data_IF_229769383445
#
_entry.id   IF_229769383445
#
_cell.length_a   1.000
_cell.length_b   1.000
_cell.length_c   1.000
_cell.angle_alpha   90.00
_cell.angle_beta   90.00
_cell.angle_gamma   90.00
#
_symmetry.space_group_name_H-M   'P 1'
#
loop_
_entity.id
_entity.type
_entity.pdbx_description
1 polymer ?
#
# COMPACT_ATOMS: atom_id res chain seq x y z
N UNK A 1 15.54 -22.04 -22.99
CA UNK A 1 14.48 -20.61 -22.09
C UNK A 1 15.10 -20.34 -21.40
N UNK A 2 15.71 -19.16 -21.45
CA UNK A 2 16.07 -18.02 -20.39
C UNK A 2 14.97 -17.93 -19.81
N UNK A 3 14.87 -18.50 -18.43
CA UNK A 3 14.32 -17.71 -17.34
C UNK A 3 13.99 -16.24 -17.07
N UNK A 4 13.37 -15.42 -17.86
CA UNK A 4 13.12 -13.93 -17.55
C UNK A 4 13.36 -14.11 -15.92
N UNK A 5 14.64 -13.26 -15.50
CA UNK A 5 14.55 -13.27 -13.80
C UNK A 5 12.91 -12.22 -13.84
N UNK A 6 12.65 -12.60 -12.62
CA UNK A 6 11.69 -12.27 -11.97
C UNK A 6 12.08 -10.94 -11.31
N UNK A 7 11.73 -9.87 -11.81
CA UNK A 7 11.82 -8.49 -11.44
C UNK A 7 10.81 -8.31 -10.83
N UNK A 8 11.34 -7.90 -9.43
CA UNK A 8 10.53 -7.42 -8.49
C UNK A 8 10.08 -6.06 -8.35
N UNK A 9 8.86 -6.06 -7.73
CA UNK A 9 7.83 -4.75 -8.77
C UNK A 9 8.90 -3.54 -7.96
N UNK A 10 9.36 -3.37 -6.77
CA UNK A 10 10.26 -2.37 -6.70
C UNK A 10 11.93 -3.17 -5.75
N UNK A 11 12.98 -2.28 -5.97
CA UNK A 11 13.86 -3.02 -5.24
C UNK A 11 14.17 -3.51 -3.36
N UNK A 12 14.45 -4.46 -3.38
CA UNK A 12 14.31 -4.99 -1.78
C UNK A 12 15.04 -3.60 -0.25
N UNK A 13 16.14 -3.02 -1.33
CA UNK A 13 16.43 -2.26 0.01
C UNK A 13 15.80 -0.53 -0.09
N UNK A 14 14.74 -1.18 -0.51
CA UNK A 14 13.72 0.01 -0.42
C UNK A 14 12.97 -0.40 1.32
N UNK A 15 12.44 -1.71 1.33
CA UNK A 15 11.83 -2.23 2.76
C UNK A 15 12.73 -2.31 3.78
N UNK A 16 12.35 -1.22 4.68
CA UNK A 16 13.10 -0.78 6.19
C UNK A 16 13.40 -1.82 6.69
N UNK A 17 14.48 -2.25 7.28
CA UNK A 17 14.55 -3.36 7.72
C UNK A 17 14.89 -3.02 9.24
N UNK A 18 14.39 -1.35 9.60
CA UNK A 18 13.72 -0.88 11.21
C UNK A 18 12.56 -1.62 11.70
N UNK A 19 12.05 -1.10 10.72
CA UNK A 19 10.38 -1.08 10.54
C UNK A 19 10.21 -3.12 10.55
N UNK A 20 11.24 -3.64 9.65
CA UNK A 20 10.84 -5.02 9.50
C UNK A 20 10.66 -6.01 10.89
N UNK A 21 11.93 -5.60 11.30
CA UNK A 21 12.48 -5.79 12.85
C UNK A 21 11.45 -5.79 14.00
N UNK A 22 10.73 -4.86 13.93
CA UNK A 22 9.51 -4.46 14.72
C UNK A 22 7.93 -4.77 14.75
N UNK A 23 8.19 -5.93 13.59
CA UNK A 23 7.04 -7.11 13.12
C UNK A 23 6.71 -8.21 14.06
N UNK A 24 5.60 -8.58 14.77
CA UNK A 24 5.51 -9.41 15.09
C UNK A 24 6.48 -10.97 14.60
N UNK A 25 6.66 -11.89 15.64
CA UNK A 25 7.24 -13.01 14.80
C UNK A 25 6.32 -13.62 14.03
N UNK A 26 6.82 -14.10 12.95
CA UNK A 26 5.53 -14.81 11.79
C UNK A 26 5.32 -13.70 10.64
N UNK A 27 5.54 -12.45 10.91
CA UNK A 27 5.35 -11.41 9.88
C UNK A 27 6.56 -11.25 9.05
N UNK A 28 5.88 -10.51 7.52
CA UNK A 28 7.03 -10.22 6.80
C UNK A 28 6.57 -9.05 6.32
N UNK A 29 7.08 -7.87 5.82
CA UNK A 29 6.95 -6.77 5.12
C UNK A 29 7.60 -6.83 4.19
N UNK A 30 7.04 -7.07 2.41
CA UNK A 30 7.82 -7.08 1.29
C UNK A 30 7.03 -6.54 0.13
N UNK A 31 7.67 -6.78 -1.44
CA UNK A 31 7.26 -5.63 -2.45
C UNK A 31 5.93 -6.74 -2.57
N UNK A 32 4.27 -6.42 -3.44
CA UNK A 32 3.56 -7.16 -3.59
C UNK A 32 4.36 -8.06 -5.43
N UNK A 33 4.13 -9.23 -4.99
CA UNK A 33 4.17 -10.02 -6.80
C UNK A 33 3.18 -10.39 -7.08
N UNK A 34 3.27 -10.78 -8.30
CA UNK A 34 2.45 -10.63 -9.56
C UNK A 34 1.54 -12.16 -8.95
N UNK A 35 2.31 -12.92 -8.35
CA UNK A 35 1.71 -14.06 -8.21
C UNK A 35 0.70 -14.18 -6.53
N UNK A 36 0.53 -13.10 -6.20
CA UNK A 36 -0.03 -12.50 -5.15
C UNK A 36 -1.86 -12.15 -4.96
N UNK A 37 -1.95 -12.70 -6.58
CA UNK A 37 -3.58 -13.18 -6.80
C UNK A 37 -3.55 -14.09 -5.61
N UNK A 38 -3.52 -15.36 -5.56
CA UNK A 38 -3.83 -16.39 -5.23
C UNK A 38 -3.26 -16.02 -3.25
N UNK A 39 -2.87 -15.02 -3.01
CA UNK A 39 -1.74 -15.00 -1.68
C UNK A 39 -2.84 -14.13 -0.77
N UNK A 40 -4.04 -14.15 -1.48
CA UNK A 40 -5.31 -12.95 -0.15
C UNK A 40 -4.38 -11.30 -0.51
N UNK A 41 -3.79 -11.30 -1.58
CA UNK A 41 -4.07 -9.68 -1.22
C UNK A 41 -5.45 -8.78 -2.39
N UNK A 42 -6.34 -9.24 -2.94
CA UNK A 42 -7.49 -8.57 -3.37
C UNK A 42 -8.21 -8.84 -1.58
N UNK A 43 -8.43 -9.70 -1.08
CA UNK A 43 -8.89 -9.89 0.14
C UNK A 43 -8.97 -8.95 0.96
N UNK A 44 -7.65 -8.79 0.95
CA UNK A 44 -7.37 -7.27 1.75
C UNK A 44 -8.04 -5.96 1.37
N UNK A 45 -7.86 -6.03 0.36
CA UNK A 45 -8.40 -4.32 -0.10
C UNK A 45 -10.16 -4.85 -0.16
N UNK A 46 -10.55 -5.37 -0.49
CA UNK A 46 -11.98 -5.63 0.50
C UNK A 46 -12.55 -5.36 1.49
N UNK A 47 -11.81 -5.36 2.19
CA UNK A 47 -11.57 -4.66 3.45
C UNK A 47 -11.85 -3.74 4.19
N UNK A 48 -11.46 -2.54 2.72
CA UNK A 48 -11.28 -1.67 2.56
C UNK A 48 -12.39 -0.88 2.20
N UNK A 49 -12.41 -1.31 0.50
CA UNK A 49 -13.54 -0.84 -0.45
C UNK A 49 -13.96 -1.93 -1.19
N UNK A 50 -14.86 -1.47 -2.01
CA UNK A 50 -14.99 -2.26 -3.74
C UNK A 50 -14.14 -2.92 -4.23
N UNK A 51 -14.03 -4.07 -4.61
CA UNK A 51 -12.60 -4.20 -5.43
C UNK A 51 -13.39 -4.72 -6.94
N UNK A 52 -14.20 -5.77 -6.63
CA UNK A 52 -15.26 -6.25 -7.83
C UNK A 52 -14.64 -7.79 -7.82
N UNK A 53 -14.92 -8.15 -9.15
CA UNK A 53 -14.71 -9.69 -9.75
C UNK A 53 -13.64 -9.17 -11.15
N UNK A 54 -12.50 -9.23 -10.18
CA UNK A 54 -10.83 -9.64 -10.89
C UNK A 54 -10.16 -10.77 -10.95
N UNK A 55 -10.43 -11.06 -12.44
CA UNK A 55 -9.51 -12.31 -13.19
C UNK A 55 -8.35 -12.11 -12.63
N UNK A 56 -6.93 -13.34 -12.98
CA UNK A 56 -5.96 -13.57 -12.38
C UNK A 56 -5.54 -12.69 -13.98
N UNK A 57 -5.58 -12.74 -15.07
CA UNK A 57 -5.13 -12.29 -16.09
C UNK A 57 -5.27 -10.78 -15.91
N UNK A 58 -6.46 -10.32 -15.61
CA UNK A 58 -6.84 -8.67 -15.55
C UNK A 58 -5.79 -8.32 -14.43
N UNK A 59 -5.72 -9.07 -13.37
CA UNK A 59 -4.86 -8.24 -12.30
C UNK A 59 -3.14 -8.55 -12.68
N UNK A 60 -2.83 -9.68 -13.46
CA UNK A 60 -1.26 -9.48 -14.15
C UNK A 60 -1.32 -8.23 -14.64
N UNK A 61 -1.78 -7.96 -16.09
CA UNK A 61 -2.09 -6.88 -16.61
C UNK A 61 -1.79 -5.79 -15.76
N UNK A 62 -3.13 -5.55 -14.56
CA UNK A 62 -2.79 -4.45 -13.93
C UNK A 62 -1.07 -4.35 -12.97
N UNK A 63 -1.21 -5.47 -12.97
CA UNK A 63 0.63 -5.62 -11.94
C UNK A 63 1.70 -4.85 -12.90
N UNK A 64 1.58 -5.31 -14.26
CA UNK A 64 2.55 -5.28 -14.83
C UNK A 64 2.65 -3.60 -15.63
N UNK A 65 1.17 -3.20 -15.89
CA UNK A 65 1.01 -1.80 -15.97
C UNK A 65 0.89 -0.54 -14.84
N UNK A 66 1.22 -1.00 -13.41
CA UNK A 66 1.51 0.06 -12.52
C UNK A 66 3.29 -0.29 -12.53
N UNK A 67 3.64 -1.43 -12.09
CA UNK A 67 4.68 -1.50 -12.30
C UNK A 67 6.30 -1.02 -13.35
N UNK A 68 5.21 -0.64 -14.49
CA UNK A 68 6.15 -0.05 -15.77
C UNK A 68 6.27 1.20 -15.04
N UNK A 69 5.27 1.52 -14.29
CA UNK A 69 5.27 3.60 -14.12
C UNK A 69 6.69 3.43 -13.19
N UNK A 70 7.39 2.65 -12.63
CA UNK A 70 8.58 3.04 -11.56
C UNK A 70 8.25 4.14 -10.48
N UNK A 71 6.72 4.93 -10.84
CA UNK A 71 6.62 5.30 -9.37
C UNK A 71 5.65 5.11 -8.30
N UNK A 72 5.19 3.95 -7.92
CA UNK A 72 4.65 3.19 -7.46
C UNK A 72 5.17 1.96 -6.24
N UNK A 73 4.74 1.73 -5.19
CA UNK A 73 5.28 1.32 -4.01
C UNK A 73 4.26 0.33 -3.53
N UNK A 74 4.32 -1.07 -4.11
CA UNK A 74 3.01 -1.38 -3.38
C UNK A 74 3.37 -2.56 -2.73
N UNK A 75 2.97 -2.25 -0.88
CA UNK A 75 3.98 -3.21 0.09
C UNK A 75 2.82 -4.16 0.90
N UNK A 76 2.99 -5.56 1.36
CA UNK A 76 1.88 -5.97 1.71
C UNK A 76 2.56 -6.99 2.71
N UNK A 77 2.13 -7.20 3.70
CA UNK A 77 2.36 -7.67 4.80
C UNK A 77 1.96 -9.04 5.23
N UNK A 78 3.00 -10.40 4.83
CA UNK A 78 2.84 -11.86 4.75
C UNK A 78 2.61 -12.16 6.73
N UNK A 79 2.12 -13.30 6.91
CA UNK A 79 1.49 -14.03 7.84
C UNK A 79 2.16 -15.53 7.27
N UNK A 80 3.31 -15.79 8.04
CA UNK A 80 4.30 -16.92 7.37
C UNK A 80 3.67 -18.18 7.94
N UNK A 81 2.94 -17.76 9.19
CA UNK A 81 2.57 -19.35 9.65
C UNK A 81 0.62 -20.03 8.81
N UNK A 82 0.12 -18.79 7.79
CA UNK A 82 -0.66 -19.15 6.80
C UNK A 82 -0.50 -20.11 5.53
N UNK A 83 -1.16 -20.89 5.70
CA UNK A 83 -0.71 -21.67 4.05
C UNK A 83 -1.72 -21.34 3.09
N UNK A 84 -2.43 -20.86 3.56
CA UNK A 84 -3.59 -20.11 2.71
C UNK A 84 -4.09 -18.79 3.04
N UNK A 85 -3.80 -17.77 1.66
CA UNK A 85 -3.83 -16.21 1.81
C UNK A 85 -3.22 -15.72 3.15
N UNK A 86 -1.44 -15.78 3.02
CA UNK A 86 -0.70 -15.28 3.63
C UNK A 86 -0.78 -13.95 3.70
N UNK A 87 -0.98 -12.77 2.41
CA UNK A 87 -1.11 -11.53 2.10
C UNK A 87 -2.68 -10.97 3.31
N UNK A 88 -1.79 -10.46 4.50
CA UNK A 88 -2.89 -10.02 5.47
C UNK A 88 -2.59 -8.43 5.63
N UNK A 89 -1.89 -7.72 5.15
CA UNK A 89 -2.26 -6.12 5.14
C UNK A 89 -1.73 -6.07 3.79
N UNK A 90 -1.56 -4.22 3.47
CA UNK A 90 -1.38 -4.04 2.38
C UNK A 90 -1.45 -2.35 2.71
N UNK A 91 -0.73 -1.73 1.66
CA UNK A 91 -0.54 -0.11 1.50
C UNK A 91 0.03 0.06 -0.16
N UNK A 92 -0.09 1.44 -0.49
CA UNK A 92 0.27 1.55 -1.52
C UNK A 92 1.27 3.08 -1.55
N UNK A 93 2.48 2.94 -1.69
CA UNK A 93 3.07 4.64 -2.32
C UNK A 93 2.94 4.94 -3.68
N UNK A 94 2.11 6.29 -3.70
CA UNK A 94 2.54 6.59 -5.35
C UNK A 94 3.30 7.86 -4.98
N UNK A 95 4.42 8.00 -5.92
CA UNK A 95 5.59 9.22 -5.68
C UNK A 95 5.03 10.20 -7.01
N UNK A 96 4.16 11.47 -6.69
CA UNK A 96 4.56 12.64 -7.56
C UNK A 96 5.49 13.29 -8.04
N UNK A 97 6.28 13.65 -9.11
CA UNK A 97 7.00 14.68 -9.24
C UNK A 97 6.43 16.17 -9.51
N UNK A 98 6.74 17.23 -8.97
CA UNK A 98 6.27 18.29 -9.08
C UNK A 98 7.32 19.73 -9.76
N UNK A 99 6.97 20.59 -10.07
CA UNK A 99 7.67 21.99 -10.73
C UNK A 99 8.11 22.94 -9.45
N UNK A 100 6.87 23.04 -8.63
CA UNK A 100 7.09 23.07 -7.15
C UNK A 100 8.33 22.90 -6.40
N UNK A 101 8.95 23.15 -4.93
CA UNK A 101 9.80 22.80 -4.22
C UNK A 101 10.96 22.40 -4.86
N UNK A 102 11.64 23.32 -5.71
CA UNK A 102 12.73 23.26 -6.47
C UNK A 102 12.94 21.62 -7.59
N UNK A 103 11.73 21.38 -8.50
CA UNK A 103 11.54 19.81 -9.05
C UNK A 103 11.17 18.80 -7.65
N UNK A 104 10.71 19.11 -6.90
CA UNK A 104 10.16 17.95 -5.71
C UNK A 104 9.70 17.05 -5.98
N UNK A 105 9.09 15.86 -5.14
CA UNK A 105 8.29 14.90 -5.08
C UNK A 105 7.54 14.85 -3.59
N UNK A 106 6.33 14.64 -4.38
CA UNK A 106 5.39 13.96 -2.94
C UNK A 106 4.68 12.81 -3.11
N UNK A 107 4.81 11.92 -1.91
CA UNK A 107 4.32 10.48 -1.87
C UNK A 107 2.98 10.67 -1.42
N UNK A 108 2.12 10.23 -2.02
CA UNK A 108 0.76 9.72 -1.87
C UNK A 108 0.58 8.38 -0.91
N UNK A 109 -0.10 7.87 0.24
CA UNK A 109 -0.12 6.95 0.67
C UNK A 109 -1.68 6.44 0.35
N UNK A 110 -1.68 5.07 -0.43
CA UNK A 110 -3.28 5.38 -1.03
C UNK A 110 -3.10 3.32 -0.27
N UNK A 111 -4.79 3.03 -0.13
CA UNK A 111 -5.27 1.60 -0.53
C UNK A 111 -4.97 0.88 1.06
N UNK A 112 -4.32 1.58 1.77
CA UNK A 112 -4.20 0.96 3.04
C UNK A 112 -5.27 0.07 3.91
N UNK A 113 -4.97 -1.51 3.75
CA UNK A 113 -6.11 -2.40 4.50
C UNK A 113 -5.07 -3.31 4.89
N UNK A 114 -6.04 -3.94 5.74
CA UNK A 114 -5.34 -5.12 6.71
C UNK A 114 -6.49 -5.74 6.85
N UNK A 115 -6.82 -7.19 7.09
CA UNK A 115 -7.87 -8.12 7.32
C UNK A 115 -8.22 -7.83 8.77
N UNK A 116 -9.56 -8.19 8.57
CA UNK A 116 -10.45 -8.14 9.95
C UNK A 116 -9.98 -8.76 11.05
N UNK A 117 -9.20 -10.06 10.37
CA UNK A 117 -8.76 -11.00 11.56
C UNK A 117 -7.19 -10.87 12.40
N UNK A 118 -6.63 -9.59 11.76
CA UNK A 118 -5.08 -9.36 11.55
C UNK A 118 -5.34 -7.90 12.19
N UNK A 119 -6.25 -7.15 12.31
CA UNK A 119 -6.29 -5.87 13.20
C UNK A 119 -6.28 -5.64 13.98
N UNK A 120 -6.03 -4.84 14.95
CA UNK A 120 -5.30 -4.52 16.32
C UNK A 120 -3.53 -5.28 16.59
N UNK A 121 -3.06 -5.88 15.60
CA UNK A 121 -1.69 -6.48 15.48
C UNK A 121 -0.44 -5.42 15.33
N UNK A 122 -1.25 -4.18 15.08
CA UNK A 122 0.11 -3.01 14.45
C UNK A 122 0.72 -3.08 13.34
N UNK A 123 -0.02 -4.20 12.13
CA UNK A 123 0.22 -4.22 10.79
C UNK A 123 0.21 -3.17 10.17
N UNK A 124 -1.27 -2.26 10.21
CA UNK A 124 -1.28 -1.36 9.54
C UNK A 124 -0.21 -0.05 9.96
N UNK A 125 0.06 0.41 11.01
CA UNK A 125 1.14 1.10 11.70
C UNK A 125 2.34 1.30 11.15
N UNK A 126 2.81 -0.66 10.99
CA UNK A 126 3.61 -0.98 10.19
C UNK A 126 4.04 -0.75 8.51
N UNK A 127 2.85 -0.91 7.84
CA UNK A 127 2.90 -0.40 6.68
C UNK A 127 3.02 1.15 6.70
N UNK A 128 2.27 2.20 7.02
CA UNK A 128 2.37 3.42 7.31
C UNK A 128 4.05 3.80 7.45
N UNK A 129 4.75 3.34 8.44
CA UNK A 129 5.55 3.56 8.53
C UNK A 129 6.99 2.99 7.49
N UNK A 130 6.64 1.93 6.85
CA UNK A 130 7.39 1.61 5.46
C UNK A 130 6.86 2.11 4.56
N UNK A 131 5.76 2.66 4.18
CA UNK A 131 5.55 3.57 2.90
C UNK A 131 6.45 4.97 3.24
N UNK A 132 5.97 5.20 4.89
CA UNK A 132 6.95 6.56 4.59
C UNK A 132 8.27 6.80 4.79
N UNK A 133 9.07 5.82 5.36
CA UNK A 133 10.73 5.39 4.90
C UNK A 133 10.74 4.92 3.30
N UNK A 134 10.10 5.01 2.60
CA UNK A 134 10.03 4.59 1.11
C UNK A 134 9.92 6.12 0.37
N UNK A 135 8.84 6.93 1.04
CA UNK A 135 8.77 8.16 0.34
C UNK A 135 10.18 9.08 0.85
N UNK A 136 10.45 8.99 1.92
CA UNK A 136 11.71 9.45 2.16
C UNK A 136 13.17 9.47 1.54
N UNK A 137 13.35 7.74 1.43
CA UNK A 137 14.37 7.47 0.66
C UNK A 137 14.83 7.59 -0.52
N UNK A 138 13.26 7.85 -0.99
CA UNK A 138 13.33 8.05 -2.92
C UNK A 138 13.04 9.70 -3.04
N UNK A 139 13.32 10.98 -2.20
CA UNK A 139 13.45 11.79 -2.31
C UNK A 139 11.70 13.18 -2.35
N UNK A 140 11.37 12.38 -1.50
CA UNK A 140 9.59 13.33 -1.30
C UNK A 140 10.42 14.07 -0.14
N UNK A 141 9.54 15.55 -0.53
CA UNK A 141 9.92 16.43 0.78
C UNK A 141 9.27 16.35 1.58
N UNK A 142 7.59 15.36 1.23
CA UNK A 142 6.46 15.46 2.20
C UNK A 142 5.84 13.96 2.00
N UNK A 143 5.16 13.41 2.67
CA UNK A 143 4.49 12.40 2.13
C UNK A 143 2.39 12.80 2.82
N UNK A 144 1.66 12.39 2.23
CA UNK A 144 0.27 12.53 2.40
C UNK A 144 -0.62 11.41 2.10
N UNK A 145 -1.91 11.87 2.86
CA UNK A 145 -2.81 10.98 2.64
C UNK A 145 -4.17 11.68 3.17
N UNK A 146 -5.46 11.27 2.53
CA UNK A 146 -6.60 10.95 3.16
C UNK A 146 -7.24 10.26 3.99
N UNK A 147 -8.09 11.10 4.96
CA UNK A 147 -8.37 9.90 5.89
C UNK A 147 -10.28 9.94 6.08
N UNK A 148 -10.96 9.57 6.69
CA UNK A 148 -11.79 9.80 7.35
C UNK A 148 -11.94 10.03 9.28
N UNK A 149 -12.89 11.07 9.40
CA UNK A 149 -12.91 11.16 10.45
C UNK A 149 -12.33 10.15 12.05
N UNK A 150 -12.90 8.72 11.69
CA UNK A 150 -13.40 7.83 12.46
C UNK A 150 -11.67 7.20 12.48
N UNK A 151 -10.66 7.44 11.71
CA UNK A 151 -9.24 7.06 11.18
C UNK A 151 -7.98 7.67 11.38
N UNK A 152 -8.93 9.15 11.95
CA UNK A 152 -7.71 10.43 11.66
C UNK A 152 -7.01 9.83 13.23
N UNK A 153 -7.48 9.67 14.14
CA UNK A 153 -6.88 8.95 15.36
C UNK A 153 -5.56 8.14 15.02
N UNK A 154 -5.50 7.51 14.28
CA UNK A 154 -4.91 5.95 13.68
C UNK A 154 -3.39 6.73 13.44
N UNK A 155 -4.10 7.77 11.91
CA UNK A 155 -2.61 8.17 11.57
C UNK A 155 -1.98 9.48 12.22
N UNK A 156 -2.47 9.67 13.39
CA UNK A 156 -2.09 10.74 14.57
C UNK A 156 -0.91 9.80 15.55
N UNK A 157 -1.78 8.52 15.59
CA UNK A 157 -0.12 7.59 15.81
C UNK A 157 0.50 7.28 15.30
N UNK A 158 0.40 7.09 13.70
CA UNK A 158 1.93 7.28 12.73
C UNK A 158 2.45 8.14 12.61
N UNK A 159 2.28 9.63 13.12
CA UNK A 159 3.22 10.40 13.34
C UNK A 159 2.48 11.63 11.89
N UNK A 160 1.46 11.16 11.19
CA UNK A 160 1.01 12.39 10.74
C UNK A 160 0.04 13.12 11.27
N UNK A 161 -0.16 14.54 10.59
CA UNK A 161 -1.08 15.48 11.26
C UNK A 161 -2.19 16.19 10.08
N UNK A 162 -3.50 16.64 10.63
CA UNK A 162 -4.35 17.30 9.79
C UNK A 162 -3.47 18.40 9.11
N UNK A 163 -3.88 18.56 7.69
CA UNK A 163 -3.22 19.21 6.99
C UNK A 163 -3.51 19.66 6.24
N UNK A 164 -5.01 19.43 5.77
CA UNK A 164 -6.20 20.10 4.63
C UNK A 164 -7.63 19.64 4.94
N UNK A 165 -8.31 20.11 3.61
CA UNK A 165 -9.69 19.04 3.76
C UNK A 165 -9.29 18.03 2.20
N UNK A 166 -10.24 16.99 2.37
CA UNK A 166 -10.27 16.15 1.32
C UNK A 166 -11.12 16.80 0.75
N UNK A 167 -11.12 17.00 -0.70
CA UNK A 167 -12.77 17.04 -1.84
C UNK A 167 -12.48 16.14 -2.81
N UNK A 168 -13.89 15.96 -3.06
CA UNK A 168 -14.35 14.61 -3.96
C UNK A 168 -14.93 15.26 -5.19
N UNK A 169 -15.05 15.12 -5.96
CA UNK A 169 -16.67 15.17 -7.69
C UNK A 169 -16.06 13.87 -8.02
N UNK A 170 -17.27 12.85 -7.92
CA UNK A 170 -17.78 11.81 -8.17
C UNK A 170 -17.85 11.78 -9.76
N UNK A 171 -17.93 10.78 -10.57
CA UNK A 171 -18.42 11.21 -11.94
C UNK A 171 -18.80 9.56 -12.07
N UNK A 172 -20.34 9.86 -12.64
CA UNK A 172 -20.90 8.64 -13.19
C UNK A 172 -21.55 7.76 -11.70
N UNK A 173 -23.03 7.44 -11.66
CA UNK A 173 -23.78 6.76 -10.71
C UNK A 173 -23.09 5.43 -10.30
N UNK A 174 -22.39 5.31 -9.47
CA UNK A 174 -23.46 4.45 -7.99
C UNK A 174 -23.56 5.68 -7.02
N UNK A 175 -24.11 6.60 -7.40
CA UNK A 175 -25.09 7.17 -6.66
C UNK A 175 -25.86 6.53 -5.37
N UNK A 176 -24.77 5.24 -4.47
CA UNK A 176 -25.52 4.75 -3.58
C UNK A 176 -24.25 5.25 -2.65
N UNK A 177 -24.10 6.46 -1.85
CA UNK A 177 -23.39 6.39 -0.87
C UNK A 177 -23.87 5.58 0.47
N UNK A 178 -23.29 4.85 1.12
CA UNK A 178 -22.74 4.88 2.39
C UNK A 178 -21.43 5.28 2.78
N UNK A 179 -21.67 6.44 3.00
CA UNK A 179 -20.76 7.04 4.23
C UNK A 179 -20.64 5.69 5.00
#
# INVERSE_FOLDING_TARGET
MHAVPVTDFFPEDLISAEVSAELPAGYKLRALRRSDFDSGFLDCLRCLTSVGDVTREAFAEQYERIAAQKNCYIVVIEDTFRTEKPVVATGALIVESKFIHNLGKVGHIEDIAVAKDQQGKKLGLRLIQSLDYIAEKVGCYKCILDCSEANEGFYVKCGFRKAGVQMAHYYGASGKGKI
#
